data_IF_770088748642
#
_entry.id   IF_770088748642
#
_cell.length_a   1.000
_cell.length_b   1.000
_cell.length_c   1.000
_cell.angle_alpha   90.00
_cell.angle_beta   90.00
_cell.angle_gamma   90.00
#
_symmetry.space_group_name_H-M   'P 1'
#
loop_
_entity.id
_entity.type
_entity.pdbx_description
1 polymer ?
#
# COMPACT_ATOMS: atom_id res chain seq x y z
N UNK A 1 31.36 -12.78 10.00
CA UNK A 1 30.84 -13.44 9.38
C UNK A 1 29.29 -13.00 9.24
N UNK A 2 28.82 -12.20 8.45
CA UNK A 2 27.23 -11.82 8.35
C UNK A 2 26.07 -12.89 8.23
N UNK A 3 25.20 -13.40 8.89
CA UNK A 3 24.21 -14.15 8.43
C UNK A 3 23.19 -13.36 7.96
N UNK A 4 23.27 -14.29 6.13
CA UNK A 4 22.04 -13.60 5.77
C UNK A 4 20.61 -14.18 5.95
N UNK A 5 19.76 -13.20 5.90
CA UNK A 5 18.29 -13.43 6.54
C UNK A 5 17.91 -13.79 5.06
N UNK A 6 17.59 -14.70 4.89
CA UNK A 6 16.42 -15.31 3.83
C UNK A 6 14.86 -14.80 4.10
N UNK A 7 14.57 -14.03 2.80
CA UNK A 7 13.06 -13.77 3.14
C UNK A 7 12.13 -15.23 2.75
N UNK A 8 11.74 -15.75 3.75
CA UNK A 8 10.69 -16.65 3.65
C UNK A 8 9.40 -15.97 3.80
N UNK A 9 8.77 -16.53 2.73
CA UNK A 9 7.59 -16.07 2.02
C UNK A 9 6.20 -16.93 2.57
N UNK A 10 5.95 -17.21 3.38
CA UNK A 10 5.00 -18.72 4.09
C UNK A 10 3.56 -18.79 2.86
N UNK A 11 3.83 -19.95 2.62
CA UNK A 11 2.49 -20.41 1.32
C UNK A 11 1.15 -20.92 2.50
N UNK A 12 -0.37 -20.90 1.68
CA UNK A 12 -1.29 -21.09 1.99
C UNK A 12 -2.61 -20.82 2.23
N UNK A 13 -3.92 -20.73 1.68
CA UNK A 13 -4.35 -21.70 1.74
C UNK A 13 -5.63 -21.93 0.25
N UNK A 14 -5.56 -23.02 -0.50
CA UNK A 14 -6.55 -22.87 -1.44
C UNK A 14 -7.72 -23.79 -0.11
N UNK A 15 -8.75 -22.85 -0.22
CA UNK A 15 -10.07 -23.72 0.24
C UNK A 15 -11.17 -24.01 -0.69
N UNK A 16 -11.46 -25.19 -1.27
CA UNK A 16 -12.26 -25.53 -2.11
C UNK A 16 -13.77 -25.66 -1.37
N UNK A 17 -14.86 -24.87 -1.38
CA UNK A 17 -15.83 -24.92 -0.66
C UNK A 17 -17.15 -24.03 -1.65
N UNK A 18 -17.88 -24.83 -2.28
CA UNK A 18 -19.25 -24.04 -3.04
C UNK A 18 -20.29 -23.55 -1.86
N UNK A 19 -20.15 -22.68 -2.60
CA UNK A 19 -22.04 -21.37 -2.23
C UNK A 19 -22.36 -20.89 -3.43
N UNK A 20 -23.47 -21.72 -3.60
CA UNK A 20 -24.41 -21.32 -4.37
C UNK A 20 -24.77 -19.99 -4.06
N UNK A 21 -24.96 -18.54 -4.48
CA UNK A 21 -26.38 -17.76 -4.03
C UNK A 21 -26.96 -16.80 -5.02
N UNK A 22 -28.23 -16.76 -5.00
CA UNK A 22 -29.47 -16.67 -5.84
C UNK A 22 -29.05 -15.29 -6.19
N UNK A 23 -29.37 -15.15 -7.87
CA UNK A 23 -29.55 -13.64 -8.29
C UNK A 23 -30.75 -12.99 -8.31
N UNK A 24 -30.89 -11.99 -7.68
CA UNK A 24 -31.33 -10.65 -7.16
C UNK A 24 -31.69 -9.85 -8.63
N UNK A 25 -32.75 -9.75 -9.40
CA UNK A 25 -32.57 -9.14 -10.46
C UNK A 25 -33.10 -7.45 -10.12
N UNK A 26 -32.77 -6.83 -10.03
CA UNK A 26 -32.53 -5.63 -10.86
C UNK A 26 -31.87 -4.28 -10.57
N UNK A 27 -31.77 -3.50 -11.13
CA UNK A 27 -30.90 -1.63 -11.56
C UNK A 27 -29.92 -1.67 -12.15
N UNK A 28 -29.82 -1.81 -13.01
CA UNK A 28 -28.48 -1.45 -13.98
C UNK A 28 -27.92 0.33 -13.55
N UNK A 29 -27.17 0.28 -12.84
CA UNK A 29 -26.14 1.85 -13.29
C UNK A 29 -24.79 1.24 -12.82
N UNK A 30 -23.64 1.51 -14.11
CA UNK A 30 -22.25 1.24 -14.08
C UNK A 30 -21.76 0.57 -13.95
N UNK A 31 -21.84 -1.07 -14.34
CA UNK A 31 -20.86 -1.59 -14.57
C UNK A 31 -19.49 -1.60 -15.60
N UNK A 32 -18.80 -0.24 -15.09
CA UNK A 32 -17.85 -0.33 -15.38
C UNK A 32 -16.51 -0.95 -14.86
N UNK A 33 -16.47 -2.17 -15.49
CA UNK A 33 -15.71 -3.54 -15.62
C UNK A 33 -14.78 -3.34 -14.31
N UNK A 34 -15.25 -4.00 -13.21
CA UNK A 34 -14.34 -4.47 -12.44
C UNK A 34 -13.13 -5.38 -12.65
N UNK A 35 -12.22 -4.72 -13.93
CA UNK A 35 -10.82 -5.36 -13.97
C UNK A 35 -10.12 -5.92 -12.09
N UNK A 36 -9.88 -6.62 -11.74
CA UNK A 36 -8.63 -6.47 -10.89
C UNK A 36 -7.64 -5.10 -10.58
N UNK A 37 -8.02 -4.27 -9.48
CA UNK A 37 -6.92 -3.11 -10.39
C UNK A 37 -5.77 -3.37 -10.00
N UNK A 38 -5.16 -3.31 -11.29
CA UNK A 38 -3.53 -3.79 -11.12
C UNK A 38 -2.45 -3.22 -10.28
N UNK A 39 -2.09 -3.97 -9.46
CA UNK A 39 -1.04 -3.28 -8.52
C UNK A 39 0.12 -3.18 -8.98
N UNK A 40 1.21 -2.31 -8.38
CA UNK A 40 2.26 -2.09 -8.89
C UNK A 40 3.31 -1.74 -7.60
N UNK A 41 4.25 -1.93 -8.20
CA UNK A 41 5.20 -1.47 -6.81
C UNK A 41 6.14 -0.40 -7.28
N UNK A 42 5.65 0.84 -6.27
CA UNK A 42 7.41 1.87 -6.59
C UNK A 42 7.54 2.54 -5.69
N UNK A 43 9.11 3.07 -5.52
CA UNK A 43 9.80 3.12 -4.25
C UNK A 43 9.98 4.98 -4.35
N UNK A 44 9.23 5.19 -2.90
CA UNK A 44 9.11 7.02 -2.67
C UNK A 44 10.67 6.92 -2.09
N UNK A 45 11.59 7.95 -2.62
CA UNK A 45 12.16 8.85 -1.50
C UNK A 45 11.72 9.34 -1.02
N UNK A 46 12.54 9.72 0.54
CA UNK A 46 11.80 10.10 1.84
C UNK A 46 12.81 11.11 2.32
N UNK A 47 13.81 10.87 2.03
CA UNK A 47 15.18 11.40 2.52
C UNK A 47 15.25 12.95 2.99
N UNK A 48 14.34 13.31 1.83
CA UNK A 48 14.02 15.09 2.09
C UNK A 48 13.10 15.40 2.62
N UNK A 49 12.12 14.79 2.74
CA UNK A 49 11.13 15.04 4.00
C UNK A 49 11.46 15.33 5.06
N UNK A 50 10.32 16.18 5.40
CA UNK A 50 10.59 16.34 6.98
C UNK A 50 9.93 15.41 7.96
N UNK A 51 10.26 14.10 7.90
CA UNK A 51 9.88 12.64 8.41
C UNK A 51 11.25 12.31 9.61
N UNK A 52 11.30 13.29 10.25
CA UNK A 52 12.42 12.71 11.88
C UNK A 52 11.66 12.73 12.65
N UNK A 53 12.50 12.05 13.46
CA UNK A 53 12.37 12.32 14.92
C UNK A 53 12.86 13.71 15.72
N UNK A 54 12.48 13.85 16.87
CA UNK A 54 12.90 15.20 17.60
C UNK A 54 14.28 14.19 17.48
N UNK A 55 15.37 13.67 17.82
CA UNK A 55 16.29 13.05 17.99
C UNK A 55 16.85 12.90 16.33
N UNK A 56 16.35 13.29 15.38
CA UNK A 56 16.59 13.62 13.96
C UNK A 56 17.12 12.40 13.35
N UNK A 57 16.55 11.45 13.66
CA UNK A 57 16.62 9.98 13.22
C UNK A 57 15.41 9.70 12.05
N UNK A 58 15.81 9.19 11.02
CA UNK A 58 15.01 9.28 9.83
C UNK A 58 13.74 7.77 10.47
N UNK A 59 12.61 8.18 10.53
CA UNK A 59 11.43 7.71 11.04
C UNK A 59 10.42 7.72 9.73
N UNK A 60 9.52 6.51 9.29
CA UNK A 60 9.24 6.51 8.20
C UNK A 60 7.78 6.51 8.78
N UNK A 61 7.43 5.86 9.37
CA UNK A 61 6.46 5.38 10.44
C UNK A 61 4.94 6.47 10.25
N UNK A 62 5.35 7.59 10.85
CA UNK A 62 4.42 8.92 10.37
C UNK A 62 4.12 8.86 9.32
N UNK A 63 4.92 9.33 8.26
CA UNK A 63 4.22 8.82 6.73
C UNK A 63 3.58 7.90 6.42
N UNK A 64 4.17 6.88 6.86
CA UNK A 64 3.23 5.67 6.59
C UNK A 64 2.04 5.87 7.00
N UNK A 65 1.60 6.18 8.50
CA UNK A 65 0.31 6.55 9.15
C UNK A 65 -0.46 7.64 8.24
N UNK A 66 0.18 8.39 7.68
CA UNK A 66 -0.83 9.27 6.76
C UNK A 66 -0.93 8.71 5.75
N UNK A 67 -0.23 8.47 4.69
CA UNK A 67 -0.23 7.82 3.58
C UNK A 67 -1.62 6.72 3.54
N UNK A 68 -1.48 6.00 4.70
CA UNK A 68 -2.39 4.84 5.04
C UNK A 68 -4.32 5.63 5.53
N UNK A 69 -3.89 6.31 6.41
CA UNK A 69 -5.27 7.46 6.78
C UNK A 69 -5.84 8.11 5.74
N UNK A 70 -4.77 8.77 4.58
CA UNK A 70 -5.40 9.88 3.44
C UNK A 70 -5.48 9.22 2.11
N UNK A 71 -5.12 7.86 2.04
CA UNK A 71 -4.90 7.81 0.68
C UNK A 71 -5.75 6.15 0.29
N UNK A 72 -7.12 6.72 0.62
CA UNK A 72 -7.69 5.19 0.67
C UNK A 72 -7.63 4.53 1.07
N UNK A 73 -8.39 4.73 2.76
CA UNK A 73 -7.72 3.90 3.73
C UNK A 73 -8.62 2.67 3.88
N UNK A 74 -9.56 2.16 3.07
CA UNK A 74 -9.89 0.53 3.05
C UNK A 74 -8.85 -0.65 1.97
N UNK A 75 -8.34 0.06 1.44
CA UNK A 75 -7.28 -0.24 0.31
C UNK A 75 -6.06 -0.88 1.05
N UNK A 76 -5.42 -0.73 1.89
CA UNK A 76 -4.85 -1.25 3.11
C UNK A 76 -4.28 -2.24 3.52
N UNK A 77 -4.20 -3.12 3.60
CA UNK A 77 -4.22 -4.52 3.71
C UNK A 77 -4.13 -4.79 5.80
N UNK A 78 -3.85 -3.69 6.13
CA UNK A 78 -4.08 -3.51 7.77
C UNK A 78 -5.62 -3.18 8.12
N UNK A 79 -6.18 -2.28 7.22
CA UNK A 79 -7.89 -2.45 6.84
C UNK A 79 -8.60 -3.23 5.91
N UNK A 80 -8.06 -4.65 5.56
CA UNK A 80 -8.75 -5.60 5.00
C UNK A 80 -8.58 -5.66 2.84
N UNK A 81 -7.69 -4.51 2.60
CA UNK A 81 -7.33 -4.20 1.56
C UNK A 81 -6.17 -4.87 0.59
N UNK A 82 -6.11 -5.04 -0.47
CA UNK A 82 -4.42 -5.15 -1.00
C UNK A 82 -3.36 -4.46 -1.29
N UNK A 83 -3.30 -3.11 -0.76
CA UNK A 83 -2.33 -2.21 -0.96
C UNK A 83 -1.24 -2.56 0.47
N UNK A 84 0.07 -2.67 0.06
CA UNK A 84 0.99 -3.07 1.14
C UNK A 84 1.86 -2.05 0.90
N UNK A 85 3.00 -1.41 2.22
CA UNK A 85 3.58 -0.55 2.28
C UNK A 85 4.59 -0.76 2.99
N UNK A 86 6.02 -0.58 3.02
CA UNK A 86 7.35 -1.25 4.08
C UNK A 86 8.52 -0.22 3.95
N UNK A 87 9.14 0.31 4.92
CA UNK A 87 10.30 1.23 4.99
C UNK A 87 11.07 0.25 4.29
N UNK A 88 12.06 1.46 3.93
CA UNK A 88 13.50 0.37 3.22
C UNK A 88 14.57 1.46 3.33
N UNK A 89 15.20 1.19 4.75
CA UNK A 89 16.27 2.26 5.55
C UNK A 89 17.80 2.36 4.47
N UNK A 90 17.65 1.50 3.31
CA UNK A 90 18.94 1.52 2.87
C UNK A 90 19.46 2.73 2.09
N UNK A 91 18.46 3.12 1.64
CA UNK A 91 17.90 4.46 0.65
C UNK A 91 17.32 5.79 1.32
N UNK A 92 16.40 5.69 2.20
CA UNK A 92 15.65 6.50 3.10
C UNK A 92 14.34 6.26 2.39
N UNK A 93 13.76 5.26 2.18
CA UNK A 93 12.24 4.87 1.06
C UNK A 93 11.70 4.11 1.68
N UNK A 94 10.37 4.38 1.43
CA UNK A 94 9.12 3.41 1.56
C UNK A 94 8.72 2.93 0.30
N UNK A 95 8.65 1.24 0.58
CA UNK A 95 8.37 0.67 -0.99
C UNK A 95 6.79 0.33 -0.70
N UNK A 96 5.97 0.47 -1.94
CA UNK A 96 4.56 0.68 -1.91
C UNK A 96 3.98 -0.02 -3.25
N UNK A 97 3.18 -1.01 -3.00
CA UNK A 97 2.35 -2.06 -3.72
C UNK A 97 0.92 -1.71 -3.79
N UNK A 98 0.52 -0.48 -4.44
CA UNK A 98 -0.95 -0.39 -4.98
C UNK A 98 -0.89 0.18 -6.21
N UNK A 99 -2.45 0.35 -6.61
CA UNK A 99 -2.87 0.79 -8.08
C UNK A 99 -2.44 2.06 -8.15
N UNK A 100 -2.34 2.49 -9.49
CA UNK A 100 -2.27 3.81 -10.33
C UNK A 100 -2.34 4.67 -9.70
N UNK A 101 -4.22 4.46 -9.15
CA UNK A 101 -4.79 5.61 -8.74
C UNK A 101 -4.31 6.23 -7.41
N UNK A 102 -3.98 5.43 -6.87
CA UNK A 102 -3.19 5.51 -5.30
C UNK A 102 -1.56 6.18 -5.40
N UNK A 103 -0.87 5.26 -6.36
CA UNK A 103 0.27 5.90 -6.40
C UNK A 103 0.37 7.71 -7.28
N UNK A 104 -0.61 7.92 -7.83
CA UNK A 104 -0.69 9.26 -7.97
C UNK A 104 -1.35 10.34 -6.72
N UNK A 105 -1.78 9.61 -5.97
CA UNK A 105 -2.47 10.18 -4.76
C UNK A 105 -1.14 10.54 -3.16
N UNK A 106 -0.11 9.34 -3.49
CA UNK A 106 0.85 9.24 -2.70
C UNK A 106 1.91 10.09 -3.32
N UNK A 107 2.28 10.30 -4.60
CA UNK A 107 2.88 11.58 -5.03
C UNK A 107 2.55 13.09 -5.00
N UNK A 108 1.62 12.70 -5.13
CA UNK A 108 0.74 14.85 -4.81
C UNK A 108 1.05 14.70 -3.20
N UNK A 109 0.90 14.05 -2.48
CA UNK A 109 0.63 13.76 -1.10
C UNK A 109 2.00 14.07 -0.55
N UNK A 110 3.57 13.27 -0.94
CA UNK A 110 4.57 13.79 -0.99
C UNK A 110 5.36 15.23 -1.23
N UNK A 111 4.81 15.04 -2.98
CA UNK A 111 5.12 16.42 -3.25
C UNK A 111 5.00 17.99 -2.30
N UNK A 112 3.38 17.46 -1.83
CA UNK A 112 3.12 18.90 -0.78
C UNK A 112 3.76 18.87 0.92
N UNK A 113 4.68 17.80 1.14
CA UNK A 113 5.03 17.80 2.21
C UNK A 113 6.58 18.42 1.53
N UNK A 114 7.27 19.09 0.58
CA UNK A 114 8.46 19.59 0.38
C UNK A 114 8.18 20.69 0.01
N UNK A 115 7.41 21.57 -0.37
CA UNK A 115 6.69 22.36 -0.36
C UNK A 115 6.86 22.94 1.24
#
# INVERSE_FOLDING_TARGET
>A
MKPTLAFGLVLAALVSGGIVSFADENTGENAKSKQPEKLTVTTYRTADLPVFTSDKEWSPVLLMDLIQSTVFPKSWEAKGGTSTMAPYPQNQSIVISTNSRNHKRIQKLIERLRD
#
